data_IF_244706717504
#
_entry.id   IF_244706717504
#
_cell.length_a   1.000
_cell.length_b   1.000
_cell.length_c   1.000
_cell.angle_alpha   90.00
_cell.angle_beta   90.00
_cell.angle_gamma   90.00
#
_symmetry.space_group_name_H-M   'P 1'
#
loop_
_entity.id
_entity.type
_entity.pdbx_description
1 polymer ?
#
# COMPACT_ATOMS: atom_id res chain seq x y z
N UNK A 1 -29.44 62.63 -10.36
CA UNK A 1 -29.27 61.77 -11.87
C UNK A 1 -28.81 60.28 -11.55
N UNK A 2 -30.21 59.74 -12.01
CA UNK A 2 -30.36 58.70 -12.33
C UNK A 2 -29.46 57.67 -13.61
N UNK A 3 -28.44 57.10 -13.45
CA UNK A 3 -27.48 56.56 -14.85
C UNK A 3 -28.01 54.47 -14.87
N UNK A 4 -29.15 54.31 -15.92
CA UNK A 4 -29.51 53.05 -15.88
C UNK A 4 -28.32 52.87 -17.04
N UNK A 5 -27.39 51.74 -16.02
CA UNK A 5 -26.90 51.02 -17.37
C UNK A 5 -27.46 49.51 -17.65
N UNK A 6 -27.63 49.33 -19.06
CA UNK A 6 -28.24 48.22 -19.38
C UNK A 6 -27.18 47.29 -19.80
N UNK A 7 -27.92 46.03 -19.21
CA UNK A 7 -26.91 44.65 -19.65
C UNK A 7 -27.52 44.03 -21.13
N UNK A 8 -26.51 43.98 -21.79
CA UNK A 8 -26.79 43.35 -23.17
C UNK A 8 -26.31 41.98 -22.63
N UNK A 9 -26.89 40.76 -22.43
CA UNK A 9 -26.90 39.20 -22.54
C UNK A 9 -26.42 38.92 -23.87
N UNK A 10 -25.24 38.50 -24.11
CA UNK A 10 -25.57 37.98 -25.27
C UNK A 10 -25.71 35.97 -25.35
N UNK A 11 -26.64 35.75 -25.76
CA UNK A 11 -26.82 34.41 -26.09
C UNK A 11 -25.83 33.68 -27.43
N UNK A 12 -25.30 32.75 -26.29
CA UNK A 12 -24.29 31.60 -27.69
C UNK A 12 -25.15 30.64 -27.55
N UNK A 13 -25.34 30.61 -29.22
CA UNK A 13 -26.19 29.84 -29.61
C UNK A 13 -24.65 28.44 -30.28
N UNK A 14 -24.55 27.72 -29.43
CA UNK A 14 -23.60 26.33 -29.65
C UNK A 14 -24.44 25.48 -30.64
N UNK A 15 -24.18 25.66 -32.04
CA UNK A 15 -24.58 24.54 -32.80
C UNK A 15 -23.83 22.87 -32.63
N UNK A 16 -24.46 22.49 -32.25
CA UNK A 16 -23.91 21.13 -32.20
C UNK A 16 -23.89 20.25 -33.43
N UNK A 17 -22.84 20.61 -33.85
CA UNK A 17 -22.55 19.71 -35.11
C UNK A 17 -22.55 18.17 -34.31
N UNK A 18 -23.67 17.36 -34.70
CA UNK A 18 -23.99 15.78 -34.92
C UNK A 18 -23.19 15.09 -36.26
N UNK A 19 -21.63 14.99 -35.47
CA UNK A 19 -21.38 13.79 -36.25
C UNK A 19 -21.80 12.53 -36.40
N UNK A 20 -22.67 11.66 -37.18
CA UNK A 20 -22.85 10.37 -36.93
C UNK A 20 -21.51 9.21 -36.56
N UNK A 21 -21.78 8.96 -35.27
CA UNK A 21 -21.09 8.03 -34.34
C UNK A 21 -21.47 6.95 -35.14
N UNK A 22 -20.66 6.12 -36.01
CA UNK A 22 -20.94 5.40 -36.68
C UNK A 22 -21.07 4.28 -35.24
N UNK A 23 -22.10 3.14 -36.02
CA UNK A 23 -22.50 2.12 -34.67
C UNK A 23 -20.56 1.29 -34.84
N UNK A 24 -20.03 1.79 -33.73
CA UNK A 24 -19.18 0.48 -33.17
C UNK A 24 -19.91 -0.77 -33.30
N UNK A 25 -19.72 -1.52 -34.07
CA UNK A 25 -20.27 -2.85 -33.77
C UNK A 25 -19.11 -3.27 -32.39
N UNK A 26 -20.49 -3.34 -31.65
CA UNK A 26 -20.22 -3.84 -30.04
C UNK A 26 -19.52 -5.76 -31.02
N UNK A 27 -18.49 -5.71 -30.90
CA UNK A 27 -17.98 -7.22 -31.09
C UNK A 27 -18.23 -7.97 -29.85
N UNK A 28 -19.00 -9.04 -29.66
CA UNK A 28 -19.28 -9.15 -28.41
C UNK A 28 -18.17 -9.53 -28.31
N UNK A 29 -18.49 -9.51 -26.21
CA UNK A 29 -17.29 -9.10 -25.51
C UNK A 29 -17.59 -10.65 -25.37
N UNK A 30 -16.38 -11.68 -25.91
CA UNK A 30 -15.90 -12.98 -25.81
C UNK A 30 -16.35 -13.11 -24.38
N UNK A 31 -17.09 -14.12 -24.17
CA UNK A 31 -17.15 -14.46 -22.70
C UNK A 31 -15.63 -14.44 -21.85
N UNK A 32 -14.90 -13.58 -21.10
CA UNK A 32 -14.07 -13.54 -20.87
C UNK A 32 -13.92 -14.34 -19.65
N UNK A 33 -13.25 -15.36 -19.62
CA UNK A 33 -12.74 -15.72 -18.00
C UNK A 33 -12.58 -15.01 -17.28
N UNK A 34 -13.15 -14.56 -16.06
CA UNK A 34 -13.35 -14.38 -15.20
C UNK A 34 -12.15 -14.93 -14.27
N UNK A 35 -10.85 -12.91 -13.64
CA UNK A 35 -10.19 -12.96 -12.79
C UNK A 35 -10.71 -12.78 -11.64
N UNK A 36 -10.35 -13.84 -10.61
CA UNK A 36 -10.79 -14.25 -9.58
C UNK A 36 -9.63 -13.77 -8.06
N UNK A 37 -10.10 -13.23 -7.36
CA UNK A 37 -8.83 -12.44 -6.30
C UNK A 37 -9.57 -12.64 -4.58
N UNK A 38 -8.66 -12.91 -3.41
CA UNK A 38 -8.90 -13.36 -1.99
C UNK A 38 -8.11 -12.02 -1.75
N UNK A 39 -8.04 -11.87 -0.38
CA UNK A 39 -7.55 -10.88 0.35
C UNK A 39 -6.97 -11.94 1.66
N UNK A 40 -6.00 -12.29 1.93
CA UNK A 40 -5.33 -13.34 2.90
C UNK A 40 -4.91 -12.66 4.19
N UNK A 41 -4.42 -11.61 3.64
CA UNK A 41 -3.63 -10.66 4.76
C UNK A 41 -4.28 -9.16 4.96
N UNK A 42 -4.38 -8.95 5.93
CA UNK A 42 -4.72 -7.33 6.39
C UNK A 42 -3.96 -7.52 7.53
N UNK A 43 -3.02 -6.19 7.84
CA UNK A 43 -2.10 -5.46 8.81
C UNK A 43 -2.56 -4.08 8.81
N UNK A 44 -2.56 -3.91 10.17
CA UNK A 44 -2.19 -2.15 10.61
C UNK A 44 -1.11 -2.29 11.43
N UNK A 45 0.01 -1.37 11.05
CA UNK A 45 1.48 -0.98 11.83
C UNK A 45 1.06 -0.56 13.21
N UNK A 46 -0.16 0.47 13.31
CA UNK A 46 -0.81 1.36 14.79
C UNK A 46 -1.69 1.47 14.46
N UNK A 47 -2.64 2.04 15.22
CA UNK A 47 -3.92 2.90 15.21
C UNK A 47 -4.21 4.54 14.78
N UNK A 48 -2.77 4.89 14.89
CA UNK A 48 -2.92 6.47 14.95
C UNK A 48 -3.12 6.52 13.12
N UNK A 49 -3.10 7.79 12.67
CA UNK A 49 -3.92 8.38 11.49
C UNK A 49 -2.18 8.12 10.33
N UNK A 50 -2.49 8.15 8.92
CA UNK A 50 -1.36 8.20 8.61
C UNK A 50 -0.23 6.96 8.74
N UNK A 51 -0.68 5.89 9.68
CA UNK A 51 0.03 5.05 10.04
C UNK A 51 -0.19 3.73 8.91
N UNK A 52 1.10 2.93 8.52
CA UNK A 52 0.69 2.01 7.23
C UNK A 52 -0.23 1.03 7.84
N UNK A 53 -0.92 0.53 6.70
CA UNK A 53 -2.05 -0.61 6.51
C UNK A 53 -1.56 -1.03 5.15
N UNK A 54 -1.06 -2.28 5.87
CA UNK A 54 -1.12 -3.41 4.44
C UNK A 54 -1.73 -4.05 3.87
N UNK A 55 -2.41 -4.58 2.99
CA UNK A 55 -3.47 -5.95 2.57
C UNK A 55 -2.19 -6.65 1.63
N UNK A 56 -2.72 -7.81 1.16
CA UNK A 56 -2.06 -8.77 0.57
C UNK A 56 -3.30 -10.05 0.35
N UNK A 57 -2.87 -10.73 -0.74
CA UNK A 57 -3.91 -11.67 -0.94
C UNK A 57 -3.66 -13.02 -2.39
N UNK A 58 -4.36 -13.18 -3.17
CA UNK A 58 -4.06 -14.13 -4.27
C UNK A 58 -4.41 -13.88 -5.27
N UNK A 59 -4.75 -14.16 -6.45
CA UNK A 59 -5.60 -14.11 -7.59
C UNK A 59 -5.32 -14.93 -8.58
N UNK A 60 -6.11 -15.25 -9.72
CA UNK A 60 -5.67 -16.22 -10.66
C UNK A 60 -6.90 -15.84 -11.80
N UNK A 61 -6.63 -16.29 -12.68
CA UNK A 61 -7.27 -16.42 -13.99
C UNK A 61 -7.32 -17.86 -14.95
N UNK A 62 -8.55 -18.48 -15.12
CA UNK A 62 -8.13 -19.76 -15.95
C UNK A 62 -7.09 -19.54 -17.34
N UNK A 63 -7.57 -18.50 -17.91
CA UNK A 63 -6.46 -18.02 -18.57
C UNK A 63 -6.30 -16.42 -18.87
N UNK A 64 -5.17 -15.81 -19.00
CA UNK A 64 -5.11 -14.27 -18.92
C UNK A 64 -5.29 -13.86 -20.05
N UNK A 65 -6.28 -13.00 -19.91
CA UNK A 65 -7.00 -11.85 -21.37
C UNK A 65 -6.74 -10.35 -21.00
N UNK A 66 -6.45 -9.86 -21.81
CA UNK A 66 -6.48 -8.17 -21.99
C UNK A 66 -8.09 -7.70 -21.29
N UNK A 67 -8.49 -6.61 -20.42
CA UNK A 67 -9.40 -6.17 -19.89
C UNK A 67 -9.64 -7.06 -18.34
N UNK A 68 -9.05 -8.41 -18.29
CA UNK A 68 -9.00 -8.79 -16.91
C UNK A 68 -8.67 -8.11 -15.71
N UNK A 69 -9.86 -8.35 -14.70
CA UNK A 69 -9.17 -6.81 -13.17
C UNK A 69 -10.05 -8.15 -12.35
N UNK A 70 -9.40 -7.28 -10.80
CA UNK A 70 -10.26 -7.11 -9.86
C UNK A 70 -9.81 -5.82 -8.82
N UNK A 71 -10.78 -5.45 -7.80
CA UNK A 71 -10.94 -4.43 -7.60
C UNK A 71 -10.58 -4.45 -5.79
N UNK A 72 -9.67 -3.99 -5.49
CA UNK A 72 -9.94 -3.82 -3.88
C UNK A 72 -9.76 -2.61 -2.71
N UNK A 73 -11.24 -2.34 -2.55
CA UNK A 73 -11.63 -1.23 -1.79
C UNK A 73 -12.18 -1.49 -0.06
N UNK A 74 -12.41 0.02 0.54
CA UNK A 74 -12.57 -0.49 1.99
C UNK A 74 -13.40 0.49 2.13
N UNK A 75 -14.89 0.17 2.88
CA UNK A 75 -16.13 0.48 3.17
C UNK A 75 -16.14 1.89 3.92
N UNK A 76 -16.87 2.96 3.37
CA UNK A 76 -16.64 4.22 4.15
C UNK A 76 -16.68 4.04 5.58
N UNK A 77 -16.32 4.94 6.47
CA UNK A 77 -16.55 5.44 7.91
C UNK A 77 -16.44 6.70 8.14
N UNK A 78 -17.75 7.27 8.83
CA UNK A 78 -17.43 8.82 9.33
C UNK A 78 -17.81 9.65 8.13
N UNK A 79 -18.01 9.05 6.85
CA UNK A 79 -18.44 9.99 5.93
C UNK A 79 -16.76 9.55 5.17
N UNK A 80 -16.01 9.17 5.14
CA UNK A 80 -14.77 9.15 4.15
C UNK A 80 -14.17 7.55 4.25
N UNK A 81 -13.23 7.13 3.44
CA UNK A 81 -12.36 6.26 3.34
C UNK A 81 -11.46 5.80 4.91
N UNK A 82 -11.22 5.27 5.44
CA UNK A 82 -10.81 4.74 6.90
C UNK A 82 -9.24 4.44 6.54
N UNK A 83 -8.87 4.17 5.39
CA UNK A 83 -7.50 4.07 4.86
C UNK A 83 -7.78 4.59 3.35
N UNK A 84 -6.39 4.62 2.59
CA UNK A 84 -6.58 5.27 1.57
C UNK A 84 -5.30 3.97 0.88
N UNK A 85 -5.06 4.15 -0.35
CA UNK A 85 -3.89 3.43 -0.77
C UNK A 85 -3.05 4.75 -1.55
N UNK A 86 -1.34 3.94 -0.93
CA UNK A 86 -0.47 4.76 -1.08
C UNK A 86 0.12 4.87 -2.75
N UNK A 87 0.13 4.12 -3.52
CA UNK A 87 0.36 4.88 -5.02
C UNK A 87 0.33 3.49 -5.59
N UNK A 88 0.16 3.61 -7.23
CA UNK A 88 -0.01 2.39 -8.40
C UNK A 88 1.26 1.95 -8.14
N UNK A 89 1.37 0.68 -8.92
CA UNK A 89 2.18 0.13 -9.46
C UNK A 89 2.12 -1.20 -10.66
N UNK A 90 2.81 -1.49 -11.44
CA UNK A 90 3.05 -2.32 -11.97
C UNK A 90 2.11 -3.84 -11.82
N UNK A 91 1.61 -4.58 -12.53
CA UNK A 91 1.08 -5.91 -12.29
C UNK A 91 1.60 -6.73 -13.40
N UNK A 92 2.96 -7.49 -12.34
CA UNK A 92 3.71 -8.04 -12.97
C UNK A 92 3.52 -9.69 -12.77
N UNK A 93 3.96 -10.49 -13.47
CA UNK A 93 4.60 -12.10 -13.23
C UNK A 93 5.81 -12.47 -12.90
N UNK A 94 6.06 -13.92 -12.45
CA UNK A 94 7.33 -14.20 -11.62
C UNK A 94 8.39 -13.82 -12.27
N UNK A 95 8.17 -13.71 -14.17
CA UNK A 95 9.59 -13.69 -15.30
C UNK A 95 9.65 -12.37 -15.07
N UNK A 96 9.21 -11.27 -14.10
CA UNK A 96 9.17 -10.15 -14.42
C UNK A 96 8.45 -9.27 -15.26
N UNK A 97 7.85 -10.20 -16.37
CA UNK A 97 6.93 -9.57 -17.70
C UNK A 97 5.83 -8.22 -16.76
N UNK A 98 5.38 -7.31 -17.34
CA UNK A 98 4.64 -6.45 -17.00
C UNK A 98 2.96 -6.53 -17.60
N UNK A 99 2.38 -7.83 -17.29
CA UNK A 99 1.32 -7.30 -18.41
C UNK A 99 -0.11 -6.53 -17.66
N UNK A 100 0.41 -5.02 -16.93
CA UNK A 100 -0.74 -4.53 -16.71
C UNK A 100 -0.46 -3.81 -15.35
N UNK A 101 -1.32 -3.09 -14.78
CA UNK A 101 -1.23 -1.97 -13.75
C UNK A 101 -2.15 -1.92 -12.39
N UNK A 102 -1.32 -2.11 -11.68
CA UNK A 102 -2.52 -1.94 -10.40
C UNK A 102 -2.38 -0.41 -9.73
N UNK A 103 -4.03 0.19 -10.10
CA UNK A 103 -4.21 1.89 -10.22
C UNK A 103 -4.75 1.97 -8.70
N UNK A 104 -3.83 2.74 -7.80
CA UNK A 104 -4.55 3.13 -6.66
C UNK A 104 -5.12 4.77 -6.90
N UNK A 105 -6.81 4.67 -6.60
CA UNK A 105 -7.44 5.88 -6.45
C UNK A 105 -8.29 6.01 -5.18
N UNK A 106 -7.12 6.55 -4.24
CA UNK A 106 -7.85 7.16 -2.54
C UNK A 106 -8.43 5.86 -2.30
N UNK A 107 -9.79 4.89 -2.32
CA UNK A 107 -10.34 3.85 -1.45
C UNK A 107 -10.08 2.47 -1.75
N UNK A 108 -10.03 2.89 -3.55
CA UNK A 108 -10.00 1.75 -4.28
C UNK A 108 -8.35 1.06 -4.97
N UNK A 109 -8.10 0.05 -5.39
CA UNK A 109 -7.26 0.02 -5.96
C UNK A 109 -7.51 -0.68 -7.03
N UNK A 110 -7.51 -0.96 -8.24
CA UNK A 110 -8.03 -1.79 -9.36
C UNK A 110 -6.74 -2.53 -10.25
N UNK A 111 -6.50 -3.80 -10.08
CA UNK A 111 -5.54 -4.31 -10.71
C UNK A 111 -6.43 -5.05 -12.08
N UNK A 112 -5.58 -4.20 -13.13
CA UNK A 112 -6.25 -4.69 -14.89
C UNK A 112 -5.05 -5.33 -15.46
N UNK A 113 -5.37 -6.37 -16.43
CA UNK A 113 -4.07 -6.55 -17.07
C UNK A 113 -4.70 -6.08 -18.31
N UNK A 114 -3.19 -5.33 -19.12
CA UNK A 114 -3.05 -4.17 -20.22
C UNK A 114 -2.52 -5.55 -21.75
N UNK A 115 -2.10 -5.87 -21.18
CA UNK A 115 -1.40 -7.03 -22.20
C UNK A 115 -1.17 -8.23 -21.67
N UNK A 116 -1.14 -9.38 -22.85
CA UNK A 116 -0.53 -10.89 -22.46
C UNK A 116 0.70 -10.99 -22.95
N UNK A 117 2.09 -10.95 -22.55
CA UNK A 117 3.24 -11.33 -23.33
C UNK A 117 3.14 -12.82 -24.20
N UNK A 118 4.02 -12.73 -24.86
CA UNK A 118 3.47 -14.38 -26.06
C UNK A 118 3.71 -15.77 -25.52
N UNK A 119 4.97 -15.68 -23.82
CA UNK A 119 4.91 -16.49 -22.86
C UNK A 119 3.93 -17.53 -22.08
N UNK A 120 2.82 -16.20 -22.16
CA UNK A 120 1.10 -16.68 -21.46
C UNK A 120 0.21 -16.83 -22.09
N UNK A 121 0.54 -16.59 -23.26
CA UNK A 121 -0.42 -16.86 -24.14
C UNK A 121 -0.87 -18.07 -24.09
N UNK A 122 0.10 -19.37 -24.09
CA UNK A 122 -0.93 -20.52 -24.34
C UNK A 122 -0.78 -20.90 -22.93
N UNK A 123 -0.30 -20.65 -21.16
CA UNK A 123 -0.37 -20.63 -19.88
C UNK A 123 -2.10 -20.81 -19.55
N UNK A 124 -2.43 -22.07 -18.90
CA UNK A 124 -3.54 -22.28 -18.13
C UNK A 124 -3.39 -21.96 -16.89
N UNK A 125 -4.21 -21.85 -15.95
CA UNK A 125 -4.54 -21.67 -14.46
C UNK A 125 -3.36 -20.87 -13.33
N UNK A 126 -3.37 -20.00 -14.47
CA UNK A 126 -2.73 -18.54 -14.04
C UNK A 126 -2.81 -18.37 -12.96
N UNK A 127 -2.05 -18.20 -11.70
CA UNK A 127 -2.36 -17.70 -10.42
C UNK A 127 -1.19 -16.92 -10.04
N UNK A 128 -1.43 -16.35 -8.84
CA UNK A 128 -0.22 -15.28 -7.81
C UNK A 128 -0.69 -14.44 -7.20
N UNK A 129 0.17 -14.31 -6.07
CA UNK A 129 -0.05 -13.14 -5.41
C UNK A 129 -0.29 -11.57 -5.53
N UNK A 130 -0.33 -10.87 -4.42
CA UNK A 130 -0.61 -9.18 -4.34
C UNK A 130 -0.66 -9.01 -3.25
N UNK A 131 -0.16 -7.66 -3.45
CA UNK A 131 0.52 -6.89 -1.57
C UNK A 131 0.20 -5.45 -1.61
N UNK A 132 -0.54 -4.48 -1.41
CA UNK A 132 -0.53 -3.12 -1.65
C UNK A 132 -0.73 -2.52 -0.54
N UNK A 133 0.30 -1.23 0.23
CA UNK A 133 0.27 -0.74 1.06
C UNK A 133 -0.55 0.49 1.13
N UNK A 134 -1.27 0.68 1.86
CA UNK A 134 -2.43 2.31 2.33
C UNK A 134 -2.00 3.11 3.25
N UNK A 135 -3.07 4.02 3.50
CA UNK A 135 -2.61 4.60 5.02
C UNK A 135 -3.82 5.16 5.34
N UNK A 136 -3.96 5.05 7.17
CA UNK A 136 -4.89 4.93 8.04
C UNK A 136 -5.32 6.39 7.59
N UNK A 137 -6.36 7.03 7.57
CA UNK A 137 -7.13 8.02 7.62
C UNK A 137 -7.95 8.85 8.97
N UNK A 138 -8.04 10.15 8.87
CA UNK A 138 -8.89 10.37 9.93
C UNK A 138 -10.72 10.35 9.67
N UNK A 139 -11.23 9.84 8.73
CA UNK A 139 -12.36 8.90 8.62
C UNK A 139 -12.40 7.69 9.36
N UNK A 140 -11.61 6.80 10.08
CA UNK A 140 -10.94 6.08 10.57
C UNK A 140 -11.06 6.44 12.29
N UNK A 141 -11.12 7.79 12.38
CA UNK A 141 -10.94 7.97 14.16
C UNK A 141 -12.09 8.24 15.15
N UNK A 142 -12.48 7.34 15.96
CA UNK A 142 -12.92 6.52 16.82
C UNK A 142 -13.74 5.07 16.64
N UNK A 143 -13.46 4.62 15.23
CA UNK A 143 -13.47 3.30 14.97
C UNK A 143 -12.29 2.21 15.51
N UNK A 144 -12.56 1.01 15.90
CA UNK A 144 -11.99 -0.29 15.80
C UNK A 144 -11.25 -0.74 14.70
N UNK A 145 -12.00 -0.93 13.87
CA UNK A 145 -11.52 -1.83 12.60
C UNK A 145 -12.21 -1.13 11.10
N UNK A 146 -11.73 -1.24 9.84
CA UNK A 146 -12.30 -1.26 8.71
C UNK A 146 -12.82 -2.69 8.06
N UNK A 147 -13.51 -2.40 7.65
CA UNK A 147 -13.97 -3.77 5.97
C UNK A 147 -13.23 -3.43 4.96
N UNK A 148 -12.60 -4.46 4.59
CA UNK A 148 -11.78 -4.54 2.82
C UNK A 148 -13.30 -5.32 2.35
N UNK A 149 -12.90 -4.92 1.08
CA UNK A 149 -14.04 -5.25 -0.26
C UNK A 149 -13.06 -5.86 -1.07
N UNK A 150 -13.88 -6.87 -1.85
CA UNK A 150 -12.79 -7.39 -3.29
C UNK A 150 -14.18 -7.45 -4.58
N UNK A 151 -14.37 -6.69 -5.57
CA UNK A 151 -15.05 -6.30 -6.51
C UNK A 151 -16.88 -5.69 -5.83
N UNK A 152 -16.64 -4.98 -4.23
CA UNK A 152 -17.66 -4.57 -3.57
C UNK A 152 -18.40 -5.07 -2.77
N UNK A 153 -17.39 -6.69 -2.67
CA UNK A 153 -18.26 -7.87 -1.67
C UNK A 153 -17.34 -7.63 -0.65
N UNK A 154 -17.88 -7.62 0.63
CA UNK A 154 -17.29 -7.47 2.29
C UNK A 154 -16.57 -8.94 2.05
N UNK A 155 -14.76 -8.74 2.26
CA UNK A 155 -14.52 -10.05 2.52
C UNK A 155 -13.26 -9.83 3.73
N UNK A 156 -13.22 -9.25 4.54
CA UNK A 156 -12.02 -8.79 5.59
C UNK A 156 -12.54 -7.40 6.06
N UNK A 157 -12.06 -8.29 8.04
CA UNK A 157 -12.13 -7.00 8.37
C UNK A 157 -10.40 -6.67 8.98
N UNK A 158 -10.36 -5.28 9.29
CA UNK A 158 -8.92 -5.09 9.13
C UNK A 158 -9.25 -4.30 10.53
N UNK A 159 -8.29 -4.83 11.69
CA UNK A 159 -8.80 -4.08 12.82
C UNK A 159 -6.87 -2.97 13.49
N UNK A 160 -7.23 -1.86 13.74
CA UNK A 160 -6.12 -1.19 14.21
C UNK A 160 -5.17 -1.35 15.18
N UNK A 161 -3.95 -0.94 14.53
CA UNK A 161 -2.89 -1.37 15.33
C UNK A 161 -2.68 -3.23 15.33
N UNK A 162 -3.30 -3.52 14.97
CA UNK A 162 -3.06 -5.31 14.59
C UNK A 162 -1.85 -5.21 13.43
N UNK A 163 -1.07 -5.78 13.84
CA UNK A 163 0.27 -5.82 13.24
C UNK A 163 0.22 -7.62 13.01
N UNK A 164 -0.49 -8.73 13.26
CA UNK A 164 -0.06 -9.75 12.79
C UNK A 164 -1.46 -10.28 11.86
N UNK A 165 -2.23 -9.33 11.84
CA UNK A 165 -3.33 -9.71 10.62
C UNK A 165 -4.26 -10.62 10.96
N UNK A 166 -4.27 -10.82 12.41
CA UNK A 166 -5.36 -11.84 13.39
C UNK A 166 -6.68 -11.67 13.20
N UNK A 167 -7.14 -10.09 13.33
CA UNK A 167 -8.46 -9.44 13.08
C UNK A 167 -9.15 -9.58 14.34
N UNK A 168 -8.35 -10.06 15.48
CA UNK A 168 -9.14 -9.65 16.30
C UNK A 168 -8.36 -8.40 17.47
N UNK A 169 -8.56 -7.68 18.01
CA UNK A 169 -8.61 -6.45 18.80
C UNK A 169 -8.57 -7.14 20.49
N UNK A 170 -7.15 -6.78 20.89
CA UNK A 170 -6.88 -7.52 22.49
C UNK A 170 -6.58 -6.12 23.09
N UNK A 171 -6.60 -5.44 22.89
CA UNK A 171 -6.54 -4.27 23.54
C UNK A 171 -8.07 -3.08 23.51
N UNK A 172 -7.97 -1.45 23.82
CA UNK A 172 -8.16 -0.49 22.98
C UNK A 172 -7.63 -0.22 21.47
N UNK A 173 -8.17 -0.51 20.61
CA UNK A 173 -7.78 -0.26 19.56
C UNK A 173 -8.90 0.65 18.46
N UNK A 174 -9.38 1.53 19.32
CA UNK A 174 -10.13 2.42 18.76
C UNK A 174 -8.90 4.11 18.09
N UNK A 175 -8.77 4.61 16.65
CA UNK A 175 -8.15 5.49 16.33
C UNK A 175 -8.03 6.73 17.46
N UNK A 176 -7.57 7.26 18.00
CA UNK A 176 -7.62 7.90 18.65
C UNK A 176 -7.58 9.68 17.72
N UNK A 177 -8.25 10.00 18.57
CA UNK A 177 -8.58 11.81 17.87
C UNK A 177 -7.54 12.54 17.47
N UNK A 178 -6.32 12.57 18.57
CA UNK A 178 -4.80 12.90 18.21
C UNK A 178 -3.84 11.93 18.87
N UNK A 179 -3.09 12.47 18.47
CA UNK A 179 -1.67 11.71 18.11
C UNK A 179 -0.88 12.01 19.36
N UNK A 180 -0.26 11.20 20.10
CA UNK A 180 0.02 11.03 21.63
C UNK A 180 1.94 10.91 21.30
N UNK A 181 2.75 11.41 21.41
CA UNK A 181 4.04 11.63 21.28
C UNK A 181 4.50 10.69 22.68
N UNK A 182 4.59 9.28 22.62
CA UNK A 182 5.04 9.14 24.03
C UNK A 182 6.00 9.31 24.69
N UNK A 183 7.37 10.29 24.00
CA UNK A 183 8.70 10.35 24.65
C UNK A 183 9.26 11.34 23.96
N UNK A 184 9.71 12.75 25.00
CA UNK A 184 10.62 13.69 24.58
C UNK A 184 11.97 12.80 24.36
N UNK A 185 12.95 12.95 22.97
CA UNK A 185 13.88 12.80 22.99
C UNK A 185 13.91 13.54 21.97
N UNK A 186 16.12 13.25 21.72
CA UNK A 186 16.43 14.00 21.09
C UNK A 186 16.83 12.87 19.32
N UNK A 187 15.85 12.79 18.33
CA UNK A 187 16.91 11.95 17.39
C UNK A 187 16.50 12.85 15.72
N UNK A 188 17.15 12.11 15.01
CA UNK A 188 16.84 12.30 13.63
C UNK A 188 16.11 11.21 12.72
N UNK A 189 15.37 11.49 12.40
CA UNK A 189 14.48 10.24 11.60
C UNK A 189 13.81 10.82 10.37
N UNK A 190 13.54 9.99 9.68
CA UNK A 190 13.51 9.80 8.31
C UNK A 190 12.53 9.05 7.54
N UNK A 191 11.67 9.03 6.44
CA UNK A 191 10.90 8.74 6.27
C UNK A 191 10.23 8.17 4.70
N UNK A 192 10.02 7.16 4.36
CA UNK A 192 9.54 7.25 2.51
C UNK A 192 8.35 7.71 2.56
N UNK A 193 8.38 8.43 1.66
CA UNK A 193 7.32 8.80 0.72
C UNK A 193 6.51 8.35 -0.22
N UNK A 194 5.14 8.12 -0.87
CA UNK A 194 4.54 7.34 -1.79
C UNK A 194 5.23 7.33 -3.15
N UNK A 195 5.57 8.42 -3.24
CA UNK A 195 6.45 8.73 -4.68
C UNK A 195 7.89 8.94 -4.65
N UNK A 196 8.50 7.51 -3.86
CA UNK A 196 9.96 7.15 -3.74
C UNK A 196 10.84 8.07 -3.44
N UNK A 197 10.40 9.13 -3.17
CA UNK A 197 11.09 10.26 -1.99
C UNK A 197 11.40 9.75 -0.78
N UNK A 198 12.59 10.26 -0.06
CA UNK A 198 12.46 10.32 1.59
C UNK A 198 12.47 11.52 2.04
N UNK A 199 11.51 11.77 2.97
CA UNK A 199 11.51 13.40 4.28
C UNK A 199 12.59 12.93 5.11
N UNK A 200 12.81 13.87 6.74
CA UNK A 200 13.33 13.88 7.28
C UNK A 200 12.75 15.10 8.25
N UNK A 201 13.05 14.71 9.61
CA UNK A 201 12.88 15.85 10.58
C UNK A 201 14.44 15.94 11.50
N UNK A 202 14.13 16.66 12.32
CA UNK A 202 15.05 16.54 13.40
C UNK A 202 13.91 16.92 15.18
N UNK A 203 14.17 16.33 16.10
CA UNK A 203 13.65 16.74 16.95
C UNK A 203 14.64 16.68 18.47
N UNK A 204 14.28 17.58 19.25
CA UNK A 204 14.79 17.72 20.54
C UNK A 204 14.60 18.00 21.44
N UNK A 205 14.66 17.27 22.81
CA UNK A 205 13.97 17.61 24.15
C UNK A 205 14.62 19.44 24.32
N UNK A 206 13.87 20.62 24.30
CA UNK A 206 13.92 22.01 24.52
C UNK A 206 14.21 22.55 26.17
N UNK A 207 15.13 23.34 26.15
CA UNK A 207 14.73 24.19 27.61
C UNK A 207 14.51 25.15 26.90
N UNK A 208 13.57 26.16 27.97
CA UNK A 208 12.96 27.36 27.49
C UNK A 208 14.08 28.25 27.99
N UNK A 209 14.40 29.33 26.84
CA UNK A 209 15.42 30.32 27.43
C UNK A 209 17.33 29.91 26.46
N UNK A 210 17.00 28.44 26.26
CA UNK A 210 17.97 28.14 25.53
C UNK A 210 18.67 28.45 24.28
N UNK A 211 19.16 28.97 23.63
CA UNK A 211 19.74 29.17 22.26
C UNK A 211 20.44 28.07 21.70
N UNK A 212 19.59 27.52 20.61
CA UNK A 212 19.54 26.32 19.87
C UNK A 212 20.41 26.82 18.55
N UNK A 213 21.48 25.94 18.20
CA UNK A 213 21.94 25.88 16.60
C UNK A 213 21.93 24.29 16.02
N UNK A 214 20.92 24.40 15.08
CA UNK A 214 20.83 23.02 14.43
C UNK A 214 21.72 23.14 12.90
N UNK A 215 21.85 21.72 12.90
CA UNK A 215 22.66 22.10 11.68
C UNK A 215 22.00 20.69 10.61
N UNK A 216 21.64 20.33 9.45
CA UNK A 216 21.88 19.19 8.82
C UNK A 216 22.75 18.77 7.66
N UNK A 217 23.69 18.39 7.76
CA UNK A 217 24.94 18.06 7.48
C UNK A 217 24.31 17.63 5.36
N UNK A 218 23.19 17.46 5.24
CA UNK A 218 22.78 16.90 4.15
C UNK A 218 21.78 17.54 3.63
N UNK A 219 20.40 18.21 4.00
CA UNK A 219 19.66 18.96 3.39
C UNK A 219 19.90 20.27 4.02
N UNK A 220 19.00 21.43 3.14
CA UNK A 220 18.72 22.41 3.86
C UNK A 220 17.87 22.43 4.84
N UNK A 221 17.82 23.32 5.81
CA UNK A 221 16.88 23.28 7.03
C UNK A 221 15.89 24.44 6.73
N UNK A 222 14.57 24.46 7.39
CA UNK A 222 13.14 25.15 7.16
C UNK A 222 13.85 26.04 8.41
N UNK A 223 13.27 27.23 8.18
CA UNK A 223 13.45 28.53 9.37
C UNK A 223 12.79 28.29 10.09
N UNK A 224 10.86 27.69 9.99
CA UNK A 224 9.71 27.40 10.89
C UNK A 224 10.17 26.41 11.71
N UNK A 225 10.57 26.44 13.27
CA UNK A 225 10.79 25.45 13.91
C UNK A 225 9.21 25.32 14.95
N UNK A 226 9.00 24.62 14.60
CA UNK A 226 7.57 23.88 15.34
C UNK A 226 8.32 23.22 17.21
N UNK A 227 7.45 24.10 18.27
CA UNK A 227 7.57 23.74 19.43
C UNK A 227 6.31 23.32 20.16
N UNK A 228 6.05 22.29 20.99
CA UNK A 228 5.28 21.95 21.92
C UNK A 228 5.69 22.60 23.50
N UNK A 229 4.78 22.94 24.40
CA UNK A 229 4.73 23.28 25.16
C UNK A 229 4.32 21.91 26.24
N UNK A 230 3.62 20.76 26.16
CA UNK A 230 3.33 19.07 26.43
C UNK A 230 4.84 18.46 25.97
N UNK A 231 4.32 17.35 27.13
CA UNK A 231 5.63 15.92 26.85
C UNK A 231 4.63 15.31 25.58
N UNK A 232 3.32 15.16 25.49
CA UNK A 232 2.58 14.79 24.15
C UNK A 232 2.77 15.87 23.40
N UNK A 233 3.04 15.03 21.63
CA UNK A 233 3.04 16.31 20.76
C UNK A 233 1.57 16.18 20.18
N UNK A 234 1.16 17.32 20.53
CA UNK A 234 -0.33 17.83 20.08
C UNK A 234 -0.16 18.92 18.56
N UNK A 235 -0.17 18.53 17.40
CA UNK A 235 0.09 19.31 16.57
C UNK A 235 -1.06 20.95 16.80
N UNK A 236 -2.44 20.83 17.35
CA UNK A 236 -3.05 22.03 17.48
C UNK A 236 -2.67 22.71 18.58
N UNK A 237 -1.72 22.12 19.35
CA UNK A 237 -1.17 22.84 20.69
C UNK A 237 0.06 23.50 20.14
N UNK A 238 0.78 23.41 19.33
CA UNK A 238 2.24 23.60 18.43
C UNK A 238 2.11 25.10 18.07
N UNK A 239 3.47 25.60 18.56
CA UNK A 239 3.80 27.00 18.51
C UNK A 239 4.47 27.83 17.07
N UNK A 240 4.86 28.13 15.87
CA UNK A 240 5.62 28.11 15.20
C UNK A 240 6.79 29.07 15.76
N UNK A 241 8.08 28.65 15.64
CA UNK A 241 8.99 29.85 15.69
C UNK A 241 9.79 30.02 14.74
N UNK A 242 10.30 31.25 14.27
CA UNK A 242 10.82 31.63 13.41
C UNK A 242 12.55 31.46 13.73
N UNK A 243 13.61 30.97 12.92
CA UNK A 243 14.50 30.12 13.49
C UNK A 243 15.36 31.42 12.28
N UNK A 244 16.98 32.13 13.12
CA UNK A 244 17.29 32.83 12.24
C UNK A 244 17.95 31.90 11.11
N UNK A 245 18.19 32.01 10.35
CA UNK A 245 18.83 31.78 9.05
C UNK A 245 20.33 31.88 9.39
N UNK A 246 21.59 30.82 9.66
CA UNK A 246 23.02 31.57 9.71
C UNK A 246 23.53 30.75 8.15
N UNK A 247 23.05 29.75 7.36
CA UNK A 247 23.42 29.27 6.41
C UNK A 247 22.33 28.18 5.69
N UNK A 248 22.61 28.08 4.65
CA UNK A 248 21.24 26.84 4.16
C UNK A 248 20.92 25.70 4.45
N UNK A 249 22.03 25.31 5.31
CA UNK A 249 21.93 24.13 5.92
C UNK A 249 21.69 23.58 7.81
N UNK A 250 22.03 25.60 8.38
CA UNK A 250 22.01 25.86 9.81
C UNK A 250 20.73 27.08 10.14
N UNK A 251 20.34 26.50 11.35
CA UNK A 251 19.32 27.71 11.84
C UNK A 251 19.67 27.96 13.27
N UNK A 252 19.12 29.06 13.79
CA UNK A 252 19.57 29.69 15.23
C UNK A 252 18.17 30.24 15.58
N UNK A 253 18.09 29.82 16.91
CA UNK A 253 16.68 30.45 17.68
C UNK A 253 16.92 30.23 18.74
N UNK A 254 16.11 30.62 19.85
CA UNK A 254 15.75 30.97 21.28
C UNK A 254 15.10 30.44 21.62
N UNK A 255 14.35 28.70 22.49
CA UNK A 255 13.78 28.17 22.44
C UNK A 255 12.48 29.53 23.62
N UNK A 256 11.45 29.36 23.41
CA UNK A 256 10.64 29.96 24.08
C UNK A 256 9.88 29.93 25.52
N UNK A 257 9.41 30.28 26.18
CA UNK A 257 8.92 29.88 27.63
C UNK A 257 8.55 28.67 27.24
N UNK A 258 8.23 27.96 28.17
CA UNK A 258 7.46 27.03 28.40
C UNK A 258 7.10 25.31 27.65
N UNK A 259 8.48 25.82 26.63
CA UNK A 259 8.46 24.79 25.18
C UNK A 259 9.32 23.30 26.05
N UNK A 260 9.09 22.12 25.48
CA UNK A 260 9.07 20.63 26.25
C UNK A 260 10.13 20.02 25.29
N UNK A 261 9.39 20.65 23.76
CA UNK A 261 9.97 19.93 22.67
C UNK A 261 9.81 20.46 21.02
N UNK A 262 11.13 20.70 20.43
CA UNK A 262 11.02 21.21 19.03
C UNK A 262 11.30 20.58 18.16
N UNK A 263 10.52 20.19 17.42
CA UNK A 263 11.22 19.50 15.71
C UNK A 263 11.23 20.86 14.70
N UNK A 264 12.32 20.55 13.77
CA UNK A 264 12.36 21.46 12.67
C UNK A 264 12.30 20.15 11.20
N UNK A 265 11.83 20.72 10.09
CA UNK A 265 11.99 19.81 8.29
C UNK A 265 12.91 20.42 7.58
N UNK A 266 13.77 20.03 6.96
CA UNK A 266 14.12 20.12 5.76
C UNK A 266 12.56 21.03 4.72
N UNK A 267 12.66 21.65 4.29
CA UNK A 267 11.38 22.33 2.96
C UNK A 267 11.32 21.23 2.09
N UNK A 268 12.44 20.47 1.74
CA UNK A 268 12.45 19.88 0.22
C UNK A 268 12.78 17.84 0.87
N UNK A 269 11.94 16.72 0.09
CA UNK A 269 12.12 15.85 0.48
C UNK A 269 13.34 15.17 -1.18
N UNK A 270 13.92 14.42 -0.44
CA UNK A 270 15.45 13.70 -1.16
C UNK A 270 14.90 12.85 -1.93
N UNK A 271 15.23 12.76 -3.28
CA UNK A 271 15.24 11.36 -3.83
C UNK A 271 16.04 10.92 -4.05
N UNK A 272 16.41 9.41 -3.79
CA UNK A 272 16.81 8.44 -3.22
C UNK A 272 17.84 8.17 -4.62
N UNK A 273 18.77 8.31 -4.74
CA UNK A 273 19.98 7.88 -5.63
C UNK A 273 19.61 6.86 -7.05
N UNK A 274 19.63 6.43 -8.01
CA UNK A 274 19.39 5.06 -8.48
C UNK A 274 20.13 4.05 -8.17
N UNK A 275 19.62 3.05 -8.12
CA UNK A 275 20.06 1.19 -7.33
C UNK A 275 20.23 1.59 -6.08
N UNK A 276 20.09 2.48 -5.24
CA UNK A 276 19.77 2.44 -4.03
C UNK A 276 18.43 2.39 -3.46
N UNK A 277 18.43 1.68 -1.93
CA UNK A 277 17.11 0.98 -1.55
C UNK A 277 16.76 2.07 -0.09
N UNK A 278 17.99 3.01 0.64
CA UNK A 278 17.97 3.58 1.42
C UNK A 278 19.20 4.58 1.59
N UNK A 279 19.05 5.77 2.22
CA UNK A 279 19.94 7.20 2.25
C UNK A 279 20.22 7.35 3.58
N UNK A 280 21.13 7.33 4.40
CA UNK A 280 21.62 7.90 5.69
C UNK A 280 21.60 9.36 5.53
N UNK A 281 21.07 10.23 6.66
CA UNK A 281 21.43 11.72 6.56
C UNK A 281 21.41 12.06 8.50
N UNK A 282 22.31 12.66 8.11
CA UNK A 282 23.50 13.49 9.51
C UNK A 282 23.09 14.84 9.91
N UNK A 283 22.36 14.82 11.47
CA UNK A 283 22.22 16.05 12.02
C UNK A 283 23.06 16.95 13.35
N UNK A 284 23.07 17.42 13.61
CA UNK A 284 23.53 18.07 14.67
C UNK A 284 22.78 19.12 15.63
N UNK A 285 22.60 19.70 16.79
CA UNK A 285 21.98 19.98 17.60
C UNK A 285 23.17 20.65 18.95
N UNK A 286 23.27 22.01 19.00
CA UNK A 286 24.71 22.25 19.90
C UNK A 286 25.75 21.37 19.88
N UNK A 287 26.18 21.16 19.02
CA UNK A 287 27.19 19.89 19.46
C UNK A 287 27.22 18.14 19.52
N UNK A 288 25.71 18.11 19.48
CA UNK A 288 25.11 16.54 19.43
C UNK A 288 24.79 16.62 18.26
N UNK A 289 25.42 15.35 17.93
CA UNK A 289 25.37 14.44 16.68
C UNK A 289 24.18 13.69 16.90
N UNK A 290 23.37 13.54 15.54
CA UNK A 290 22.28 12.71 14.95
C UNK A 290 22.82 12.30 13.97
N UNK A 291 22.17 11.17 13.89
CA UNK A 291 21.69 10.18 12.24
C UNK A 291 20.81 9.17 11.95
N UNK A 292 20.11 9.24 10.79
CA UNK A 292 19.06 8.42 10.72
C UNK A 292 19.25 7.83 9.26
N UNK A 293 18.35 6.84 9.23
CA UNK A 293 18.72 6.30 7.66
C UNK A 293 16.95 5.40 7.46
N UNK A 294 16.41 6.18 6.15
CA UNK A 294 15.47 6.03 5.55
C UNK A 294 15.64 5.36 4.65
N UNK A 295 14.10 4.00 4.24
CA UNK A 295 14.34 2.90 3.66
C UNK A 295 13.48 3.47 2.37
N UNK A 296 13.70 3.35 1.24
CA UNK A 296 12.36 3.74 0.10
C UNK A 296 11.55 2.05 -0.20
N UNK A 297 10.59 1.93 0.03
CA UNK A 297 9.44 1.09 0.14
C UNK A 297 8.74 1.05 -1.38
N UNK A 298 8.45 0.32 -1.81
CA UNK A 298 7.78 -0.04 -3.06
C UNK A 298 5.87 -0.14 -1.96
N UNK A 299 5.13 0.25 -3.09
CA UNK A 299 3.78 0.79 -2.48
C UNK A 299 2.67 -0.51 -2.87
N UNK A 300 3.49 -1.75 -3.72
CA UNK A 300 2.80 -2.74 -3.86
C UNK A 300 3.05 -3.88 -4.97
N UNK A 301 3.05 -5.07 -5.51
CA UNK A 301 3.87 -5.96 -6.02
C UNK A 301 3.08 -7.11 -6.46
N UNK A 302 2.64 -7.43 -7.56
CA UNK A 302 2.37 -8.60 -7.85
C UNK A 302 3.47 -9.88 -8.33
N UNK A 303 2.80 -11.26 -8.54
CA UNK A 303 3.64 -12.04 -8.33
C UNK A 303 2.51 -13.28 -9.26
N UNK A 304 2.93 -13.95 -10.26
CA UNK A 304 2.42 -15.05 -10.68
C UNK A 304 2.84 -15.68 -11.95
N UNK A 305 2.21 -17.20 -12.14
CA UNK A 305 2.64 -18.06 -13.17
C UNK A 305 1.75 -18.84 -13.72
N UNK A 306 1.60 -19.71 -14.59
CA UNK A 306 0.58 -20.64 -15.09
C UNK A 306 1.12 -22.25 -15.62
N UNK A 307 0.64 -23.03 -15.62
CA UNK A 307 0.87 -24.53 -16.27
C UNK A 307 0.63 -23.88 -17.89
N UNK A 308 1.92 -24.62 -18.58
CA UNK A 308 1.35 -24.94 -20.00
C UNK A 308 0.48 -26.61 -19.90
N UNK A 309 -0.20 -25.73 -20.57
CA UNK A 309 -1.53 -26.53 -21.33
C UNK A 309 -1.12 -28.21 -21.90
N UNK A 310 -1.46 -29.42 -21.28
CA UNK A 310 -0.51 -30.68 -21.64
C UNK A 310 -0.87 -30.85 -23.42
N UNK A 311 -0.72 -30.75 -24.11
CA UNK A 311 -0.24 -31.08 -25.28
C UNK A 311 -1.21 -32.12 -25.63
N UNK A 312 -2.65 -32.47 -26.09
CA UNK A 312 -3.58 -33.83 -25.87
C UNK A 312 -2.61 -34.74 -27.02
N UNK A 313 -1.75 -35.79 -26.45
CA UNK A 313 -1.44 -36.85 -26.32
C UNK A 313 -2.52 -37.51 -27.93
N UNK A 314 -1.40 -37.41 -29.12
CA UNK A 314 -2.37 -37.73 -30.22
C UNK A 314 -2.86 -39.45 -29.35
N UNK A 315 -4.46 -39.51 -29.31
CA UNK A 315 -5.14 -40.93 -28.79
C UNK A 315 -4.96 -41.59 -30.26
N UNK A 316 -3.62 -42.52 -29.95
CA UNK A 316 -3.58 -43.56 -30.95
C UNK A 316 -5.05 -44.40 -31.46
N UNK A 317 -5.10 -44.63 -32.06
CA UNK A 317 -6.92 -44.83 -32.59
C UNK A 317 -6.48 -46.71 -32.04
N UNK A 318 -7.69 -47.37 -31.08
CA UNK A 318 -7.80 -48.41 -30.54
C UNK A 318 -7.60 -49.36 -31.49
N UNK A 319 -6.62 -50.26 -31.57
CA UNK A 319 -6.49 -51.53 -32.51
C UNK A 319 -7.87 -52.40 -32.12
N UNK A 320 -8.24 -52.48 -33.83
CA UNK A 320 -9.51 -52.82 -34.33
C UNK A 320 -9.84 -54.58 -33.30
N UNK A 321 -10.97 -54.38 -33.01
CA UNK A 321 -11.23 -55.66 -32.14
C UNK A 321 -10.91 -57.41 -32.71
N UNK A 322 -9.83 -57.82 -32.57
CA UNK A 322 -9.45 -59.35 -33.26
C UNK A 322 -10.79 -60.04 -32.51
N UNK A 323 -11.25 -61.21 -33.33
CA UNK A 323 -12.46 -62.14 -33.80
C UNK A 323 -12.22 -62.96 -32.44
N UNK A 324 -12.49 -62.73 -31.67
CA UNK A 324 -13.05 -63.85 -30.00
C UNK A 324 -13.05 -64.99 -30.30
N UNK A 325 -11.84 -65.99 -30.34
CA UNK A 325 -12.33 -67.53 -30.00
C UNK A 325 -13.19 -67.99 -28.60
N UNK A 326 -14.24 -68.51 -29.51
CA UNK A 326 -15.27 -69.55 -28.52
C UNK A 326 -14.32 -70.35 -26.92
N UNK A 327 -15.40 -70.18 -25.75
CA UNK A 327 -14.91 -69.93 -24.14
C UNK A 327 -14.70 -71.60 -24.49
N UNK A 328 -13.39 -71.93 -24.00
CA UNK A 328 -13.52 -73.54 -23.38
C UNK A 328 -13.63 -73.88 -21.91
N UNK A 329 -14.35 -74.25 -21.36
CA UNK A 329 -14.83 -74.38 -19.83
C UNK A 329 -13.49 -74.80 -18.48
N UNK A 330 -13.35 -73.26 -17.59
CA UNK A 330 -12.23 -73.86 -16.88
C UNK A 330 -13.01 -74.83 -15.28
N UNK A 331 -11.66 -75.48 -15.50
CA UNK A 331 -11.94 -76.55 -14.46
C UNK A 331 -11.28 -75.89 -12.69
N UNK A 332 -12.16 -76.15 -11.42
CA UNK A 332 -12.57 -75.59 -10.44
C UNK A 332 -10.67 -75.58 -9.65
N UNK A 333 -10.29 -74.26 -9.45
CA UNK A 333 -9.12 -74.43 -8.63
C UNK A 333 -9.17 -73.41 -7.46
N UNK A 334 -8.79 -74.39 -6.28
CA UNK A 334 -8.61 -74.03 -4.62
C UNK A 334 -8.00 -72.99 -4.23
N UNK A 335 -8.99 -72.36 -3.10
CA UNK A 335 -8.78 -70.82 -2.48
C UNK A 335 -7.75 -70.98 -1.63
N UNK A 336 -6.88 -70.23 -1.54
CA UNK A 336 -5.78 -69.79 -0.66
C UNK A 336 -6.19 -68.92 0.31
N UNK A 337 -6.18 -69.12 1.37
CA UNK A 337 -6.08 -68.16 2.97
C UNK A 337 -5.58 -66.59 2.84
N UNK A 338 -6.22 -65.84 3.63
CA UNK A 338 -5.73 -64.42 3.35
C UNK A 338 -4.77 -64.63 4.63
N UNK A 339 -3.82 -63.86 4.70
CA UNK A 339 -2.73 -63.29 5.33
C UNK A 339 -3.03 -61.89 5.84
N UNK A 340 -2.81 -61.48 6.98
CA UNK A 340 -2.99 -60.06 7.31
C UNK A 340 -1.67 -59.39 7.72
N UNK A 341 -1.51 -57.97 6.94
CA UNK A 341 -0.28 -57.61 7.13
C UNK A 341 -0.95 -56.33 7.37
N UNK A 342 -0.58 -56.02 8.39
CA UNK A 342 -0.10 -54.73 9.07
C UNK A 342 0.04 -53.24 8.44
N UNK A 343 -0.84 -52.29 8.06
CA UNK A 343 -0.23 -50.96 7.28
C UNK A 343 0.67 -50.11 8.21
N UNK A 344 2.15 -49.88 7.80
CA UNK A 344 3.16 -49.26 8.17
C UNK A 344 2.84 -47.75 7.52
N UNK A 345 2.32 -46.60 8.87
CA UNK A 345 2.08 -45.45 8.28
C UNK A 345 3.70 -44.68 7.77
N UNK A 346 3.21 -44.41 6.24
CA UNK A 346 4.64 -43.62 6.00
C UNK A 346 3.78 -42.17 6.20
N UNK A 347 4.66 -41.16 6.81
CA UNK A 347 4.54 -39.85 7.25
C UNK A 347 5.16 -39.57 5.71
N UNK A 348 4.57 -38.66 5.13
CA UNK A 348 4.82 -37.82 3.41
C UNK A 348 5.58 -36.51 4.13
N UNK A 349 6.49 -36.35 3.80
CA UNK A 349 7.42 -34.92 3.93
C UNK A 349 6.83 -34.17 2.94
N UNK A 350 5.91 -33.30 2.83
CA UNK A 350 5.78 -32.22 1.86
C UNK A 350 6.09 -30.95 2.82
N UNK A 351 7.62 -31.01 2.26
CA UNK A 351 8.21 -29.27 2.85
C UNK A 351 7.81 -28.66 1.50
N UNK A 352 7.15 -27.82 1.87
CA UNK A 352 6.67 -26.46 0.90
C UNK A 352 7.23 -25.35 1.21
N UNK A 353 8.67 -25.01 0.98
CA UNK A 353 9.28 -24.05 0.85
C UNK A 353 8.45 -22.44 0.77
N UNK A 354 7.60 -22.17 1.21
CA UNK A 354 6.52 -20.91 1.21
C UNK A 354 7.23 -20.02 2.43
N UNK A 355 8.28 -20.23 2.98
CA UNK A 355 8.86 -19.44 4.49
C UNK A 355 9.63 -17.97 4.22
N UNK A 356 10.26 -18.06 2.80
CA UNK A 356 11.25 -16.84 2.52
C UNK A 356 10.76 -15.63 2.68
N UNK A 357 9.24 -15.25 2.06
CA UNK A 357 9.32 -14.02 1.76
C UNK A 357 8.36 -13.32 2.76
N UNK A 358 7.56 -13.96 3.67
CA UNK A 358 6.92 -13.59 5.10
C UNK A 358 7.48 -13.16 6.06
N UNK A 359 8.66 -13.51 5.98
CA UNK A 359 9.82 -13.33 7.09
C UNK A 359 10.39 -11.79 6.67
N UNK A 360 10.58 -11.35 5.57
CA UNK A 360 10.81 -9.86 5.36
C UNK A 360 9.80 -8.79 5.60
N UNK A 361 8.64 -9.14 5.76
CA UNK A 361 7.49 -8.04 6.36
C UNK A 361 7.74 -7.63 7.54
N UNK A 362 8.10 -8.58 8.22
CA UNK A 362 8.07 -9.03 9.76
C UNK A 362 9.40 -8.49 10.87
N UNK A 363 10.29 -8.42 9.92
CA UNK A 363 11.42 -7.73 10.48
C UNK A 363 11.98 -5.82 10.56
N UNK A 364 10.52 -5.37 9.17
CA UNK A 364 11.18 -4.10 8.84
C UNK A 364 9.99 -3.06 9.93
N UNK A 365 9.34 -3.94 10.77
CA UNK A 365 8.42 -3.46 11.23
C UNK A 365 8.49 -2.73 12.64
N UNK A 366 9.61 -2.54 12.86
CA UNK A 366 10.35 -1.57 14.51
C UNK A 366 10.44 -0.30 14.15
N UNK A 367 10.50 0.72 13.31
CA UNK A 367 11.04 1.49 13.46
C UNK A 367 10.43 2.93 12.55
N UNK A 368 9.25 2.63 11.96
CA UNK A 368 8.49 3.69 11.28
C UNK A 368 7.29 3.93 11.67
N UNK A 369 6.94 3.99 12.50
CA UNK A 369 5.73 4.56 13.72
C UNK A 369 5.62 6.35 13.89
N UNK A 370 6.64 6.25 14.06
CA UNK A 370 6.65 8.04 13.92
C UNK A 370 7.58 8.90 12.98
N UNK A 371 7.40 8.28 11.67
CA UNK A 371 7.79 9.49 10.43
C UNK A 371 6.86 9.78 9.69
N UNK A 372 5.68 9.45 9.82
CA UNK A 372 4.36 9.44 8.84
C UNK A 372 3.49 10.34 9.53
N UNK A 373 2.98 10.98 10.16
CA UNK A 373 2.48 11.88 10.93
C UNK A 373 2.32 13.19 10.51
N UNK A 374 4.00 13.26 9.84
CA UNK A 374 4.56 14.95 9.56
C UNK A 374 4.24 15.48 8.07
N UNK A 375 3.83 14.76 7.21
CA UNK A 375 3.41 15.15 6.18
C UNK A 375 2.38 15.62 5.56
N UNK A 376 1.05 15.51 6.83
CA UNK A 376 -0.12 16.91 7.16
C UNK A 376 0.06 17.88 7.59
N UNK A 377 1.61 17.89 8.49
CA UNK A 377 1.48 19.15 9.16
C UNK A 377 2.63 20.37 7.82
N UNK A 378 2.75 20.04 6.63
CA UNK A 378 3.34 20.72 5.82
C UNK A 378 2.15 21.06 4.75
N UNK A 379 1.25 20.55 4.85
CA UNK A 379 -0.05 21.21 4.23
C UNK A 379 -0.27 22.65 5.05
N UNK A 380 0.44 23.31 4.98
CA UNK A 380 -0.46 24.76 5.78
C UNK A 380 -1.91 25.38 4.97
N UNK A 381 -2.68 25.82 5.52
CA UNK A 381 -3.64 25.40 5.28
C UNK A 381 -3.91 26.54 4.33
N UNK A 382 -4.54 26.14 2.95
CA UNK A 382 -4.72 26.78 1.91
C UNK A 382 -5.47 28.66 2.15
N UNK A 383 -4.82 29.42 2.37
CA UNK A 383 -5.76 30.46 2.49
C UNK A 383 -6.59 31.10 1.60
N UNK A 384 -8.06 30.40 2.05
CA UNK A 384 -8.97 31.20 0.97
C UNK A 384 -9.07 32.73 1.02
N UNK A 385 -8.18 33.65 0.14
CA UNK A 385 -8.70 34.64 0.32
C UNK A 385 -9.95 35.26 -0.08
N UNK A 386 -10.91 35.70 1.28
CA UNK A 386 -12.12 36.88 1.21
C UNK A 386 -11.96 37.62 0.62
N UNK A 387 -12.03 38.04 -0.82
CA UNK A 387 -12.22 39.20 -1.06
C UNK A 387 -13.48 39.68 -0.34
N UNK A 388 -13.85 40.19 0.41
CA UNK A 388 -14.54 41.41 0.76
C UNK A 388 -14.78 42.70 -0.11
N UNK A 389 -15.78 42.50 -0.86
CA UNK A 389 -16.45 44.14 -0.94
C UNK A 389 -17.83 43.95 -0.55
#
# INVERSE_FOLDING_TARGET
MKSKIWAAAAALTIAALALPYGAATNAAAEDMPPMTAQVTKATSSSRQTSSEVAVAGTWSAPKLAVGQSFTVSTKPTNGGAPFTWAASFPFMLDDGSVVGECVADQATLTCTVKEVPDAYKDKADVKGTWWARARLQDAAVGTNEGTITLNGEAVKKLVWGDKDGTGTCTSDCAVPAHYEYARPENIKFGWSNDNGTVGWGIKWIATPGTEYTVKDFDTRLNTAVKCAKSDTWDPATTENITATQVDENTIRFTAPDGVKTCIVYPPEQMKVPEGQTSVTNHAEINGMKLESTATVRSNGGTDGDGSVEPTPTPTTPAPEPKPTSTPTTPAPTTEPTPTASTPQARLAKTGATVGGLLLMIGAIMGGAGAGLLILRLIEGPTTKEETEL
#
